data_IF_414394594001
#
_entry.id   IF_414394594001
#
_cell.length_a   1.000
_cell.length_b   1.000
_cell.length_c   1.000
_cell.angle_alpha   90.00
_cell.angle_beta   90.00
_cell.angle_gamma   90.00
#
_symmetry.space_group_name_H-M   'P 1'
#
loop_
_entity.id
_entity.type
_entity.pdbx_description
1 polymer ?
#
# COMPACT_ATOMS: atom_id res chain seq x y z
N UNK A 1 13.58 2.52 5.81
CA UNK A 1 14.52 2.53 4.64
C UNK A 1 14.09 0.75 4.38
N UNK A 2 14.12 -0.32 5.30
CA UNK A 2 13.44 -1.78 5.24
C UNK A 2 12.28 -1.52 3.84
N UNK A 3 11.41 -1.15 4.58
CA UNK A 3 10.56 -0.97 3.60
C UNK A 3 10.49 -0.92 2.19
N UNK A 4 10.67 0.10 1.64
CA UNK A 4 11.10 0.98 0.78
C UNK A 4 12.21 -0.42 -0.12
N UNK A 5 13.22 -1.06 0.90
CA UNK A 5 13.89 -2.30 -0.03
C UNK A 5 13.18 -3.21 -0.05
N UNK A 6 12.34 -3.93 0.48
CA UNK A 6 10.92 -4.74 0.44
C UNK A 6 10.14 -4.44 -0.85
N UNK A 7 9.47 -3.45 -0.97
CA UNK A 7 9.11 -2.83 -2.12
C UNK A 7 9.30 -2.91 -3.85
N UNK A 8 10.61 -2.82 -3.68
CA UNK A 8 11.43 -2.24 -4.63
C UNK A 8 11.63 -4.11 -5.40
N UNK A 9 12.23 -4.81 -4.56
CA UNK A 9 12.41 -6.37 -4.74
C UNK A 9 11.75 -6.89 -5.43
N UNK A 10 10.09 -6.24 -5.52
CA UNK A 10 8.81 -7.24 -6.15
C UNK A 10 8.90 -8.56 -6.09
N UNK A 11 9.13 -9.16 -5.24
CA UNK A 11 9.53 -10.48 -5.01
C UNK A 11 8.20 -11.41 -4.78
N UNK A 12 6.86 -10.61 -4.65
CA UNK A 12 5.98 -11.43 -4.39
C UNK A 12 4.65 -10.71 -5.14
N UNK A 13 4.53 -9.32 -5.66
CA UNK A 13 4.07 -8.56 -6.84
C UNK A 13 4.44 -7.24 -6.81
N UNK A 14 3.72 -7.31 -8.43
CA UNK A 14 4.36 -5.63 -9.08
C UNK A 14 3.45 -4.82 -7.91
N UNK A 15 2.37 -4.99 -7.13
CA UNK A 15 1.74 -3.83 -6.22
C UNK A 15 1.32 -4.37 -4.79
N UNK A 16 2.74 -4.93 -4.16
CA UNK A 16 3.01 -5.25 -2.74
C UNK A 16 2.20 -3.82 -2.15
N UNK A 17 2.75 -2.47 -2.36
CA UNK A 17 1.89 -1.62 -1.60
C UNK A 17 0.77 -1.30 -0.97
N UNK A 18 -0.46 -1.59 -2.06
CA UNK A 18 -1.30 -2.06 -1.58
C UNK A 18 -1.69 -3.00 -1.34
N UNK A 19 -0.93 -4.31 -1.24
CA UNK A 19 -1.42 -5.34 0.20
C UNK A 19 -0.60 -4.75 1.44
N UNK A 20 -0.07 -4.11 1.55
CA UNK A 20 0.69 -3.21 2.68
C UNK A 20 -0.25 -2.18 3.58
N UNK A 21 -1.08 -1.51 2.36
CA UNK A 21 -2.13 -0.87 2.88
C UNK A 21 -2.90 -1.31 3.29
N UNK A 22 -3.41 -2.78 2.93
CA UNK A 22 -4.84 -3.60 3.21
C UNK A 22 -3.65 -4.43 4.75
N UNK A 23 -3.07 -4.62 4.70
CA UNK A 23 -2.75 -5.48 6.30
C UNK A 23 -2.61 -4.70 7.27
N UNK A 24 -2.61 -2.78 7.04
CA UNK A 24 -2.65 -1.55 8.14
C UNK A 24 -4.10 -1.99 8.28
N UNK A 25 -4.97 -1.74 7.72
CA UNK A 25 -6.36 -1.44 7.69
C UNK A 25 -7.36 -2.95 8.44
N UNK A 26 -6.38 -3.86 7.80
CA UNK A 26 -7.28 -5.25 8.66
C UNK A 26 -6.61 -5.63 10.06
N UNK A 27 -5.41 -4.66 10.36
CA UNK A 27 -4.93 -4.78 11.53
C UNK A 27 -5.96 -4.08 12.34
N UNK A 28 -5.97 -3.19 12.18
CA UNK A 28 -6.93 -2.05 12.76
C UNK A 28 -8.05 -2.12 12.92
N UNK A 29 -8.99 -3.08 11.66
CA UNK A 29 -10.14 -3.12 11.42
C UNK A 29 -11.07 -3.06 12.36
N UNK A 30 -10.80 -4.15 13.55
CA UNK A 30 -11.88 -3.98 14.93
C UNK A 30 -12.04 -2.76 15.60
N UNK A 31 -10.88 -1.98 15.89
CA UNK A 31 -10.88 -0.69 16.29
C UNK A 31 -11.66 0.31 15.22
N UNK A 32 -11.56 0.32 14.21
CA UNK A 32 -12.43 1.13 13.27
C UNK A 32 -13.91 0.80 13.40
N UNK A 33 -14.30 -0.44 13.11
CA UNK A 33 -15.61 -0.96 13.31
C UNK A 33 -16.63 -0.69 14.55
N UNK A 34 -15.64 -1.08 15.83
CA UNK A 34 -16.03 -0.86 17.17
C UNK A 34 -16.17 0.41 17.21
N UNK A 35 -15.60 1.48 17.03
CA UNK A 35 -15.62 3.07 17.09
C UNK A 35 -16.44 3.37 16.30
N UNK A 36 -17.21 2.85 15.43
CA UNK A 36 -18.04 3.26 13.97
C UNK A 36 -17.17 5.13 13.50
N UNK A 37 -15.87 4.87 13.44
CA UNK A 37 -15.19 5.99 12.82
C UNK A 37 -16.06 6.65 11.57
N UNK A 38 -16.84 7.80 11.24
CA UNK A 38 -16.68 8.55 10.19
C UNK A 38 -15.17 8.92 9.89
N UNK A 39 -15.22 9.42 8.61
CA UNK A 39 -14.43 9.68 7.58
C UNK A 39 -13.53 10.72 8.38
N UNK A 40 -13.87 11.44 8.81
CA UNK A 40 -12.68 12.21 9.41
C UNK A 40 -12.02 12.11 10.94
N UNK A 41 -13.10 10.84 11.38
CA UNK A 41 -12.11 10.56 12.59
C UNK A 41 -11.39 8.88 12.16
N UNK A 42 -11.22 8.74 11.11
CA UNK A 42 -11.15 7.39 10.58
C UNK A 42 -9.55 8.31 9.78
N UNK A 43 -9.67 9.51 9.19
CA UNK A 43 -8.76 9.89 8.79
C UNK A 43 -7.41 10.79 9.99
N UNK A 44 -7.87 10.89 10.72
CA UNK A 44 -7.36 11.54 12.12
C UNK A 44 -6.62 10.08 12.47
N UNK A 45 -7.27 9.56 12.92
CA UNK A 45 -7.07 7.87 13.57
C UNK A 45 -5.36 7.18 12.84
N UNK A 46 -5.82 7.69 11.53
CA UNK A 46 -4.72 6.52 10.32
C UNK A 46 -3.61 7.78 9.98
N UNK A 47 -3.59 9.20 10.41
CA UNK A 47 -2.47 9.98 10.92
C UNK A 47 -1.89 9.85 12.29
N UNK A 48 -2.73 9.98 13.14
CA UNK A 48 -1.46 9.40 14.30
C UNK A 48 -1.41 7.89 14.50
N UNK A 49 -1.20 7.00 13.68
CA UNK A 49 -0.48 5.90 13.51
C UNK A 49 0.62 6.12 12.37
N UNK A 50 1.34 7.30 12.20
CA UNK A 50 2.35 7.54 11.56
C UNK A 50 3.71 7.34 12.90
N UNK A 51 4.62 7.18 12.56
CA UNK A 51 5.73 6.72 13.44
C UNK A 51 5.26 5.41 14.53
N UNK A 52 4.20 5.33 14.35
CA UNK A 52 3.71 4.09 15.61
C UNK A 52 3.95 2.95 14.67
N UNK A 53 3.73 2.48 13.38
CA UNK A 53 3.95 1.30 12.43
C UNK A 53 4.87 0.57 12.75
N UNK A 54 4.58 -0.93 13.73
CA UNK A 54 5.76 -1.90 13.13
C UNK A 54 5.71 -2.53 12.05
N UNK A 55 6.68 -1.91 10.94
CA UNK A 55 6.81 -2.74 9.32
C UNK A 55 7.19 -4.00 9.68
N UNK A 56 7.79 -4.43 10.38
CA UNK A 56 8.74 -6.10 10.22
C UNK A 56 7.46 -6.55 10.58
N UNK A 57 6.15 -6.38 11.52
CA UNK A 57 4.80 -7.28 11.64
C UNK A 57 3.81 -6.80 10.40
N UNK A 58 3.89 -5.71 9.62
CA UNK A 58 3.11 -5.25 8.83
C UNK A 58 3.28 -6.02 7.52
N UNK A 59 4.63 -6.03 6.60
CA UNK A 59 5.14 -7.13 6.01
C UNK A 59 4.71 -8.57 6.13
N UNK A 60 4.82 -8.91 7.02
CA UNK A 60 4.07 -10.45 7.75
C UNK A 60 3.40 -10.52 7.33
N UNK A 61 1.92 -9.42 7.58
CA UNK A 61 0.68 -9.57 7.73
C UNK A 61 -0.08 -9.81 6.22
N UNK A 62 0.82 -8.55 5.53
CA UNK A 62 0.94 -8.38 3.83
C UNK A 62 1.13 -9.42 3.19
N UNK A 63 2.33 -10.60 3.33
CA UNK A 63 2.51 -11.80 2.88
C UNK A 63 1.54 -12.74 3.22
N UNK A 64 1.29 -12.51 4.61
CA UNK A 64 0.38 -13.85 4.77
C UNK A 64 -0.90 -13.59 3.76
N UNK A 65 -1.86 -12.47 3.88
CA UNK A 65 -2.50 -11.58 3.09
C UNK A 65 -2.49 -11.76 1.70
N UNK A 66 -1.44 -11.58 0.93
CA UNK A 66 -1.41 -12.30 -0.32
C UNK A 66 -1.25 -13.67 -0.54
N UNK A 67 -0.52 -13.97 0.10
CA UNK A 67 -0.65 -16.18 -0.10
C UNK A 67 -2.45 -16.42 0.20
N UNK A 68 -3.01 -15.50 1.34
CA UNK A 68 -4.37 -16.31 1.60
C UNK A 68 -5.24 -15.49 -0.01
N UNK A 69 -5.20 -14.52 -0.01
CA UNK A 69 -5.79 -14.20 -1.22
C UNK A 69 -5.74 -14.66 -2.82
N UNK A 70 -4.86 -15.09 -3.08
CA UNK A 70 -4.15 -15.80 -4.01
C UNK A 70 -4.33 -14.50 -5.00
N UNK A 71 -5.07 -15.87 -6.36
CA UNK A 71 -5.30 -15.14 -7.60
C UNK A 71 -6.29 -14.15 -7.32
N UNK A 72 -7.57 -14.16 -6.72
CA UNK A 72 -8.51 -13.61 -6.82
C UNK A 72 -8.10 -11.96 -6.05
N UNK A 73 -7.56 -11.59 -4.54
CA UNK A 73 -6.84 -10.89 -4.46
C UNK A 73 -5.73 -9.94 -5.77
N UNK A 74 -5.51 -10.62 -6.69
CA UNK A 74 -4.44 -9.83 -7.58
C UNK A 74 -5.44 -9.38 -8.75
N UNK A 75 -6.59 -10.49 -8.59
CA UNK A 75 -7.75 -9.84 -9.43
C UNK A 75 -8.87 -8.93 -9.28
N UNK A 76 -8.43 -8.20 -8.04
CA UNK A 76 -9.74 -7.13 -8.32
C UNK A 76 -8.19 -5.64 -7.83
N UNK A 77 -7.41 -5.95 -8.49
CA UNK A 77 -5.92 -4.71 -8.43
C UNK A 77 -6.82 -4.09 -10.10
N UNK A 78 -7.65 -2.82 -9.79
CA UNK A 78 -7.90 -2.18 -11.40
C UNK A 78 -6.40 -2.42 -12.25
N UNK A 79 -6.73 -2.30 -14.11
CA UNK A 79 -6.13 -2.41 -14.96
C UNK A 79 -5.22 -0.83 -14.79
N UNK A 80 -4.43 -0.55 -14.68
CA UNK A 80 -3.58 1.15 -14.79
C UNK A 80 -3.57 1.60 -13.59
N UNK A 81 -3.25 0.70 -12.49
CA UNK A 81 -3.09 0.70 -11.19
C UNK A 81 -1.19 0.85 -11.31
N UNK A 82 -0.34 1.62 -10.62
CA UNK A 82 0.47 1.77 -10.76
C UNK A 82 1.48 0.86 -10.58
N UNK A 83 2.81 0.36 -10.64
CA UNK A 83 3.64 -0.66 -10.07
C UNK A 83 4.33 -0.04 -8.83
N UNK A 84 4.34 -0.67 -7.76
CA UNK A 84 5.30 -0.29 -6.43
C UNK A 84 6.41 0.16 -6.67
N UNK A 85 7.01 0.11 -7.96
CA UNK A 85 8.41 0.25 -8.49
C UNK A 85 8.13 0.73 -9.43
N UNK A 86 8.21 2.12 -10.24
CA UNK A 86 7.96 2.72 -11.48
C UNK A 86 9.09 1.97 -12.05
N UNK A 87 9.47 1.15 -13.21
CA UNK A 87 9.82 0.57 -14.01
C UNK A 87 10.14 1.43 -15.50
N UNK A 88 11.31 1.99 -15.83
CA UNK A 88 10.93 3.16 -16.57
C UNK A 88 10.53 3.04 -18.15
N UNK A 89 9.81 2.28 -18.21
CA UNK A 89 8.90 2.75 -19.77
C UNK A 89 7.77 3.98 -19.44
N UNK A 90 7.29 3.87 -18.31
CA UNK A 90 6.23 4.78 -17.99
C UNK A 90 6.70 6.59 -17.84
N UNK A 91 7.99 6.57 -17.17
CA UNK A 91 8.65 7.74 -17.04
C UNK A 91 8.84 8.69 -18.27
N UNK A 92 8.64 8.12 -19.75
CA UNK A 92 8.56 8.94 -21.05
C UNK A 92 7.51 9.49 -21.90
N UNK A 93 5.96 9.26 -21.01
CA UNK A 93 5.35 9.91 -22.03
C UNK A 93 4.55 10.86 -21.19
N UNK A 94 4.82 11.56 -20.26
CA UNK A 94 4.66 12.96 -20.10
C UNK A 94 5.23 14.30 -20.20
N UNK A 95 5.39 14.63 -21.12
CA UNK A 95 5.98 15.93 -21.66
C UNK A 95 5.56 17.44 -20.96
N UNK A 96 4.67 17.13 -20.02
CA UNK A 96 4.23 17.99 -19.41
C UNK A 96 4.33 18.32 -17.69
N UNK A 97 5.17 17.34 -17.40
CA UNK A 97 5.85 17.46 -15.63
C UNK A 97 6.90 18.24 -15.33
N UNK A 98 7.65 18.59 -16.51
CA UNK A 98 8.78 18.95 -16.32
C UNK A 98 9.42 20.43 -16.38
N UNK A 99 7.93 21.46 -16.51
CA UNK A 99 7.78 22.80 -16.88
C UNK A 99 7.20 23.20 -15.41
N UNK A 100 6.71 22.37 -14.37
CA UNK A 100 6.24 22.65 -13.34
C UNK A 100 6.66 22.69 -12.41
N UNK A 101 7.98 22.46 -11.76
CA UNK A 101 9.00 21.83 -10.61
C UNK A 101 10.25 22.87 -10.85
N UNK A 102 9.93 24.13 -11.33
CA UNK A 102 11.32 25.51 -11.49
C UNK A 102 10.17 26.55 -10.98
#
# INVERSE_FOLDING_TARGET
>A
MLLWEVLWTRHSSEHLHLVVCVAILKRYRGKIMEEHMEFDTLLKFINELSGQIDIDSILRDAEALYLCAGENGVSCILPGTPPSLPLGNDILLDPELEDKVL
#
